data_IF_712084349781
#
_entry.id   IF_712084349781
#
_cell.length_a   1.000
_cell.length_b   1.000
_cell.length_c   1.000
_cell.angle_alpha   90.00
_cell.angle_beta   90.00
_cell.angle_gamma   90.00
#
_symmetry.space_group_name_H-M   'P 1'
#
loop_
_entity.id
_entity.type
_entity.pdbx_description
1 polymer ?
#
# COMPACT_ATOMS: atom_id res chain seq x y z
N UNK A 1 -21.97 -25.82 50.93
CA UNK A 1 -21.65 -25.46 49.65
C UNK A 1 -20.42 -24.90 49.03
N UNK A 2 -20.19 -23.81 49.80
CA UNK A 2 -18.93 -22.94 49.28
C UNK A 2 -17.30 -23.80 49.49
N UNK A 3 -17.53 -24.32 50.07
CA UNK A 3 -16.23 -24.59 51.24
C UNK A 3 -16.19 -26.34 50.03
N UNK A 4 -17.10 -26.77 49.76
CA UNK A 4 -17.13 -28.17 48.86
C UNK A 4 -17.00 -28.04 47.53
N UNK A 5 -17.74 -26.36 47.24
CA UNK A 5 -17.48 -26.60 45.38
C UNK A 5 -16.03 -26.35 45.25
N UNK A 6 -15.16 -25.54 46.24
CA UNK A 6 -13.94 -24.50 46.23
C UNK A 6 -12.90 -26.48 46.32
N UNK A 7 -12.79 -27.34 47.00
CA UNK A 7 -12.29 -28.87 47.44
C UNK A 7 -12.99 -29.28 46.18
N UNK A 8 -13.69 -29.23 45.17
CA UNK A 8 -14.20 -30.19 44.24
C UNK A 8 -12.72 -29.32 43.10
N UNK A 9 -12.21 -28.04 43.19
CA UNK A 9 -12.26 -27.00 42.11
C UNK A 9 -10.48 -27.48 42.48
N UNK A 10 -10.15 -28.22 43.80
CA UNK A 10 -8.45 -28.13 43.77
C UNK A 10 -8.41 -29.66 43.37
N UNK A 11 -9.48 -30.60 43.09
CA UNK A 11 -9.04 -31.95 42.58
C UNK A 11 -8.65 -33.17 43.08
N UNK A 12 -9.07 -32.54 44.76
CA UNK A 12 -8.93 -33.12 46.09
C UNK A 12 -9.96 -33.90 46.14
N UNK A 13 -9.81 -35.53 47.21
CA UNK A 13 -10.91 -36.49 47.39
C UNK A 13 -11.90 -35.93 48.18
N UNK A 14 -13.14 -35.16 47.96
CA UNK A 14 -14.00 -34.69 49.22
C UNK A 14 -13.93 -35.74 50.32
N UNK A 15 -14.41 -36.93 49.92
CA UNK A 15 -14.63 -38.05 51.09
C UNK A 15 -13.65 -38.50 51.92
N UNK A 16 -12.46 -37.91 51.63
CA UNK A 16 -11.30 -38.08 52.48
C UNK A 16 -11.01 -36.78 53.07
N UNK A 17 -11.51 -35.85 52.98
CA UNK A 17 -11.18 -33.98 53.28
C UNK A 17 -12.00 -34.06 54.26
N UNK A 18 -13.33 -35.02 54.25
CA UNK A 18 -14.54 -34.23 55.51
C UNK A 18 -14.20 -35.49 56.34
N UNK A 19 -13.26 -36.43 56.69
CA UNK A 19 -12.93 -36.96 57.35
C UNK A 19 -11.52 -36.18 58.49
N UNK A 20 -10.81 -35.07 57.98
CA UNK A 20 -9.91 -34.27 57.98
C UNK A 20 -10.39 -32.93 59.17
N UNK A 21 -9.33 -32.23 59.55
CA UNK A 21 -9.41 -31.25 60.35
C UNK A 21 -9.93 -30.20 59.66
N UNK A 22 -10.66 -29.30 60.48
CA UNK A 22 -11.11 -28.07 59.38
C UNK A 22 -10.32 -27.00 58.80
N UNK A 23 -8.90 -26.94 59.72
CA UNK A 23 -7.98 -26.49 58.92
C UNK A 23 -7.41 -27.27 57.67
N UNK A 24 -7.17 -28.33 57.22
CA UNK A 24 -6.60 -29.17 56.29
C UNK A 24 -7.98 -28.41 55.28
N UNK A 25 -9.39 -29.22 55.19
CA UNK A 25 -10.40 -28.91 54.26
C UNK A 25 -10.34 -27.38 54.04
N UNK A 26 -9.99 -26.24 54.87
CA UNK A 26 -9.65 -24.81 54.72
C UNK A 26 -8.65 -24.53 53.50
N UNK A 27 -7.38 -25.44 53.83
CA UNK A 27 -6.39 -25.27 52.96
C UNK A 27 -6.45 -25.90 51.62
N UNK A 28 -7.06 -26.71 51.14
CA UNK A 28 -7.96 -27.47 49.78
C UNK A 28 -8.78 -26.87 49.57
N UNK A 29 -9.41 -26.13 50.27
CA UNK A 29 -10.57 -24.93 49.43
C UNK A 29 -9.46 -23.96 49.07
N UNK A 30 -8.78 -23.30 49.97
CA UNK A 30 -8.20 -21.78 49.38
C UNK A 30 -7.07 -22.60 47.94
N UNK A 31 -6.40 -23.52 47.71
CA UNK A 31 -5.75 -24.23 46.84
C UNK A 31 -7.17 -23.80 45.31
N UNK A 32 -7.89 -24.17 45.54
CA UNK A 32 -9.16 -24.52 45.04
C UNK A 32 -9.78 -23.36 44.34
N UNK A 33 -10.20 -22.01 45.43
CA UNK A 33 -9.90 -20.72 45.01
C UNK A 33 -9.29 -20.04 44.36
N UNK A 34 -7.43 -20.56 44.08
CA UNK A 34 -6.63 -19.62 43.65
C UNK A 34 -6.81 -20.28 42.47
N UNK A 35 -7.01 -21.56 42.03
CA UNK A 35 -7.51 -22.39 41.02
C UNK A 35 -8.78 -21.52 39.60
N UNK A 36 -9.86 -21.71 40.38
CA UNK A 36 -11.38 -20.56 40.39
C UNK A 36 -10.95 -19.69 39.60
N UNK A 37 -10.24 -18.59 40.89
CA UNK A 37 -10.27 -16.82 40.13
C UNK A 37 -9.06 -17.10 38.91
N UNK A 38 -8.06 -17.85 38.97
CA UNK A 38 -7.04 -17.91 37.83
C UNK A 38 -8.14 -18.10 36.45
N UNK A 39 -8.68 -19.42 36.78
CA UNK A 39 -10.11 -19.50 35.45
C UNK A 39 -10.72 -18.58 35.07
N UNK A 40 -11.48 -17.66 35.99
CA UNK A 40 -12.01 -16.48 35.88
C UNK A 40 -11.55 -15.29 35.16
N UNK A 41 -9.90 -15.09 35.29
CA UNK A 41 -9.39 -13.97 35.18
C UNK A 41 -9.16 -14.49 33.36
N UNK A 42 -8.43 -15.82 33.48
CA UNK A 42 -8.30 -15.92 32.31
C UNK A 42 -9.41 -15.94 30.77
N UNK A 43 -10.83 -15.88 31.39
CA UNK A 43 -12.05 -15.91 30.76
C UNK A 43 -12.26 -14.50 30.14
N UNK A 44 -12.05 -13.49 31.50
CA UNK A 44 -12.47 -11.89 31.07
C UNK A 44 -11.33 -12.15 30.57
N UNK A 45 -9.86 -11.75 30.51
CA UNK A 45 -8.69 -11.78 29.90
C UNK A 45 -8.68 -11.88 27.98
N UNK A 46 -9.16 -13.48 27.85
CA UNK A 46 -9.37 -13.74 26.61
C UNK A 46 -10.75 -13.11 25.93
N UNK A 47 -11.95 -12.66 26.60
CA UNK A 47 -13.29 -12.71 26.30
C UNK A 47 -12.83 -10.97 25.75
N UNK A 48 -12.34 -10.43 26.58
CA UNK A 48 -11.93 -8.97 26.04
C UNK A 48 -11.20 -8.85 25.02
N UNK A 49 -9.93 -9.62 25.19
CA UNK A 49 -8.76 -9.95 23.98
C UNK A 49 -9.15 -10.31 22.51
N UNK A 50 -10.50 -11.31 22.25
CA UNK A 50 -10.96 -11.76 21.78
C UNK A 50 -12.31 -10.55 20.97
N UNK A 51 -12.63 -9.79 21.97
CA UNK A 51 -13.57 -8.81 21.57
C UNK A 51 -12.70 -7.83 20.60
N UNK A 52 -12.13 -7.49 20.96
CA UNK A 52 -11.07 -6.07 20.59
C UNK A 52 -10.31 -7.06 19.22
N UNK A 53 -10.21 -8.34 19.33
CA UNK A 53 -9.44 -8.27 17.28
C UNK A 53 -10.75 -8.70 17.07
N UNK A 54 -11.66 -9.42 17.13
CA UNK A 54 -13.09 -10.01 16.45
C UNK A 54 -14.43 -9.19 16.48
N UNK A 55 -14.47 -7.95 17.12
CA UNK A 55 -15.80 -7.52 17.36
C UNK A 55 -16.77 -8.07 17.53
N UNK A 56 -17.09 -9.23 17.53
CA UNK A 56 -18.04 -10.18 17.65
C UNK A 56 -18.14 -10.72 19.22
N UNK A 57 -19.23 -9.85 19.97
CA UNK A 57 -19.79 -10.43 21.26
C UNK A 57 -19.99 -11.74 21.54
N UNK A 58 -20.80 -12.20 20.97
CA UNK A 58 -20.95 -13.56 21.23
C UNK A 58 -19.92 -14.99 20.92
N UNK A 59 -19.17 -14.94 20.05
CA UNK A 59 -17.93 -15.33 19.46
C UNK A 59 -16.65 -15.60 20.66
N UNK A 60 -16.99 -14.15 21.17
CA UNK A 60 -15.53 -13.58 22.20
C UNK A 60 -15.98 -14.19 23.48
N UNK A 61 -17.40 -13.95 23.95
CA UNK A 61 -17.76 -14.81 25.05
C UNK A 61 -17.48 -16.09 25.20
N UNK A 62 -18.15 -16.71 23.78
CA UNK A 62 -17.90 -18.58 24.26
C UNK A 62 -16.61 -18.85 24.09
N UNK A 63 -15.69 -18.21 22.82
CA UNK A 63 -14.46 -18.74 23.07
C UNK A 63 -13.56 -18.31 24.07
N UNK A 64 -13.67 -17.38 24.83
CA UNK A 64 -13.27 -16.82 26.13
C UNK A 64 -13.69 -18.09 26.99
N UNK A 65 -14.95 -18.57 27.24
CA UNK A 65 -15.39 -19.50 27.96
C UNK A 65 -14.95 -20.50 28.17
N UNK A 66 -15.02 -21.22 26.83
CA UNK A 66 -14.17 -22.35 26.32
C UNK A 66 -11.98 -22.02 26.96
N UNK A 67 -11.80 -20.97 26.69
CA UNK A 67 -10.42 -21.11 27.21
C UNK A 67 -10.40 -21.05 28.46
N UNK A 68 -10.78 -20.03 29.72
CA UNK A 68 -11.59 -20.44 31.02
C UNK A 68 -11.10 -21.70 31.36
N UNK A 69 -12.14 -22.52 30.57
CA UNK A 69 -12.42 -24.23 31.23
C UNK A 69 -11.13 -24.84 30.18
N UNK A 70 -10.74 -23.99 29.61
CA UNK A 70 -9.02 -25.31 29.70
C UNK A 70 -7.88 -24.58 30.49
N UNK A 71 -8.08 -23.37 30.92
CA UNK A 71 -7.08 -23.37 31.91
C UNK A 71 -7.61 -23.93 33.39
N UNK A 72 -8.58 -23.92 33.69
CA UNK A 72 -9.32 -24.27 34.99
C UNK A 72 -8.89 -25.99 34.61
N UNK A 73 -8.99 -26.40 33.55
CA UNK A 73 -8.92 -28.00 33.53
C UNK A 73 -7.19 -28.05 33.90
N UNK A 74 -6.72 -27.01 33.21
CA UNK A 74 -4.94 -27.79 33.14
C UNK A 74 -4.57 -27.06 34.67
N UNK A 75 -4.67 -25.87 35.02
CA UNK A 75 -4.24 -25.93 36.40
C UNK A 75 -4.64 -26.41 37.40
N UNK A 76 -5.86 -27.15 37.24
CA UNK A 76 -6.24 -28.08 38.49
C UNK A 76 -5.43 -30.03 38.52
N UNK A 77 -5.16 -30.22 36.74
CA UNK A 77 -4.46 -31.53 36.19
C UNK A 77 -3.20 -30.93 37.07
N UNK A 78 -2.54 -29.91 37.31
CA UNK A 78 -1.51 -29.64 37.89
C UNK A 78 -1.24 -29.90 39.37
N UNK A 79 -2.11 -28.95 39.85
CA UNK A 79 -2.37 -29.17 41.23
C UNK A 79 -2.68 -30.60 42.10
N UNK A 80 -3.48 -30.98 41.11
CA UNK A 80 -3.46 -32.52 41.34
C UNK A 80 -2.60 -33.96 41.30
N UNK A 81 -1.79 -33.59 40.68
CA UNK A 81 -0.40 -34.25 40.23
C UNK A 81 0.92 -34.18 41.14
N UNK A 82 0.73 -32.54 41.26
CA UNK A 82 2.25 -32.13 42.54
C UNK A 82 1.94 -33.28 43.82
N UNK A 83 2.99 -33.42 44.08
CA UNK A 83 3.42 -34.42 45.06
C UNK A 83 4.63 -33.90 45.69
N UNK A 84 4.02 -33.57 47.51
CA UNK A 84 5.32 -33.31 47.99
C UNK A 84 6.88 -34.30 48.61
N UNK A 85 7.47 -33.40 47.72
CA UNK A 85 9.07 -33.98 47.76
C UNK A 85 9.91 -33.42 48.26
N UNK A 86 10.90 -33.90 49.32
CA UNK A 86 12.19 -33.19 50.12
C UNK A 86 12.59 -31.65 49.80
N UNK A 87 12.26 -32.20 48.67
CA UNK A 87 13.67 -30.85 48.16
C UNK A 87 12.69 -30.19 46.88
N UNK A 88 13.03 -29.22 46.93
CA UNK A 88 12.73 -28.01 45.88
C UNK A 88 12.69 -28.56 45.10
N UNK A 89 13.73 -28.42 44.45
CA UNK A 89 14.28 -28.91 42.88
C UNK A 89 13.11 -29.92 42.03
N UNK A 90 12.42 -30.97 42.40
CA UNK A 90 11.97 -31.42 42.09
C UNK A 90 10.83 -31.05 42.10
N UNK A 91 10.34 -30.00 43.20
CA UNK A 91 8.80 -29.36 43.14
C UNK A 91 9.05 -28.73 41.77
N UNK A 92 9.93 -28.11 41.53
CA UNK A 92 10.21 -26.88 40.30
C UNK A 92 10.29 -27.88 39.18
N UNK A 93 11.06 -28.93 38.60
CA UNK A 93 10.78 -29.64 37.48
C UNK A 93 9.42 -29.85 37.44
N UNK A 94 8.62 -30.14 38.32
CA UNK A 94 7.31 -30.73 38.04
C UNK A 94 6.45 -29.86 38.01
N UNK A 95 6.88 -28.18 38.04
CA UNK A 95 5.73 -27.10 37.71
C UNK A 95 6.12 -27.30 36.45
N UNK A 96 7.89 -26.78 35.91
CA UNK A 96 8.15 -26.94 34.59
C UNK A 96 7.25 -27.05 33.29
N UNK A 97 6.61 -27.82 32.88
CA UNK A 97 5.67 -28.25 32.11
C UNK A 97 4.51 -27.02 31.50
N UNK A 98 4.04 -26.44 32.51
CA UNK A 98 3.07 -25.44 32.84
C UNK A 98 3.60 -24.33 32.13
N UNK A 99 5.05 -23.67 32.80
CA UNK A 99 5.52 -22.46 32.06
C UNK A 99 6.02 -22.88 30.86
N UNK A 100 6.59 -23.85 30.38
CA UNK A 100 7.05 -24.49 28.86
C UNK A 100 5.47 -24.26 28.15
N UNK A 101 4.58 -24.43 28.50
CA UNK A 101 3.22 -24.76 27.87
C UNK A 101 2.94 -23.14 27.81
N UNK A 102 2.86 -22.14 28.55
CA UNK A 102 2.45 -20.71 28.86
C UNK A 102 3.34 -20.62 28.00
N UNK A 103 4.69 -20.21 27.12
CA UNK A 103 5.51 -19.86 26.67
C UNK A 103 5.43 -20.32 25.28
N UNK A 104 4.71 -21.18 25.09
CA UNK A 104 4.09 -22.00 23.56
C UNK A 104 2.79 -21.18 23.01
N UNK A 105 1.74 -21.14 24.16
CA UNK A 105 0.28 -20.89 24.14
C UNK A 105 0.86 -19.26 23.93
N UNK A 106 1.97 -18.38 24.80
CA UNK A 106 1.85 -16.90 24.59
C UNK A 106 2.53 -16.89 22.83
N UNK A 107 3.51 -17.53 22.20
CA UNK A 107 3.96 -17.50 21.09
C UNK A 107 3.28 -17.42 20.09
N UNK A 108 2.22 -18.56 20.13
CA UNK A 108 1.30 -18.73 19.21
C UNK A 108 0.17 -17.62 19.34
N UNK A 109 -0.06 -17.58 20.27
CA UNK A 109 -1.38 -16.37 20.18
C UNK A 109 -0.97 -14.71 20.10
N UNK A 110 0.18 -14.88 20.29
CA UNK A 110 0.92 -12.85 20.19
C UNK A 110 0.72 -12.79 18.62
N UNK A 111 1.30 -13.66 17.79
CA UNK A 111 1.22 -13.28 16.18
C UNK A 111 0.04 -12.95 15.46
N UNK A 112 -0.67 -13.48 15.68
CA UNK A 112 -2.23 -13.34 15.05
C UNK A 112 -2.95 -12.33 15.56
N UNK A 113 -2.73 -11.86 16.89
CA UNK A 113 -3.30 -10.49 17.56
C UNK A 113 -2.56 -9.66 17.73
N UNK A 114 -1.42 -9.12 17.35
CA UNK A 114 -0.50 -8.37 16.90
C UNK A 114 -1.06 -7.92 15.48
N UNK A 115 -0.86 -8.75 14.42
CA UNK A 115 -1.12 -8.45 13.16
C UNK A 115 -3.04 -7.83 13.03
N UNK A 116 -3.55 -8.14 14.13
CA UNK A 116 -4.56 -7.41 14.04
C UNK A 116 -5.25 -6.47 14.71
N UNK A 117 -4.39 -6.35 15.70
CA UNK A 117 -4.46 -5.36 16.54
C UNK A 117 -3.84 -4.08 15.78
N UNK A 118 -2.39 -4.05 14.77
CA UNK A 118 -1.82 -3.36 14.69
C UNK A 118 -2.49 -3.25 12.83
N UNK A 119 -3.71 -3.91 12.69
CA UNK A 119 -4.06 -3.75 11.30
C UNK A 119 -4.52 -2.62 10.45
N UNK A 120 -4.68 -1.79 11.33
CA UNK A 120 -4.72 -0.34 10.77
C UNK A 120 -3.61 0.14 10.34
N UNK A 121 -2.07 0.02 11.20
CA UNK A 121 -1.30 0.81 10.69
C UNK A 121 -0.17 -0.21 9.90
N UNK A 122 -0.66 -1.41 9.95
CA UNK A 122 -0.37 -2.60 8.54
C UNK A 122 -0.64 -1.78 7.17
N UNK A 123 -1.86 -1.58 7.23
CA UNK A 123 -2.71 -1.45 5.77
C UNK A 123 -2.47 0.05 5.39
N UNK A 124 -1.67 1.09 6.41
CA UNK A 124 -1.61 2.51 6.43
C UNK A 124 -0.07 2.12 5.97
N UNK A 125 0.96 1.40 5.89
CA UNK A 125 2.28 0.89 5.75
C UNK A 125 2.08 0.54 4.51
N UNK A 126 1.54 -0.34 4.27
CA UNK A 126 1.17 -1.59 2.85
C UNK A 126 0.91 -0.24 1.89
N UNK A 127 -0.30 0.62 2.17
CA UNK A 127 -0.47 1.63 1.48
C UNK A 127 0.69 2.82 1.08
N UNK A 128 1.38 2.74 1.65
CA UNK A 128 2.32 4.14 1.76
C UNK A 128 3.63 3.37 0.45
N UNK A 129 3.36 1.72 0.78
CA UNK A 129 4.53 1.16 -0.18
C UNK A 129 3.98 1.00 -1.45
N UNK A 130 2.81 0.75 -1.33
CA UNK A 130 1.69 0.62 -2.97
C UNK A 130 2.12 1.85 -3.24
N UNK A 131 1.95 2.95 -2.91
CA UNK A 131 2.33 4.31 -3.61
C UNK A 131 3.82 4.24 -4.29
N UNK A 132 4.33 4.08 -3.23
CA UNK A 132 6.10 4.28 -3.77
C UNK A 132 6.14 3.38 -4.44
N UNK A 133 5.82 2.15 -4.88
CA UNK A 133 5.65 0.99 -6.08
C UNK A 133 5.27 1.51 -7.21
N UNK A 134 3.99 2.02 -7.00
CA UNK A 134 3.30 3.07 -8.57
C UNK A 134 3.91 3.97 -8.33
N UNK A 135 4.73 4.75 -7.86
CA UNK A 135 5.64 5.84 -8.38
C UNK A 135 6.89 5.63 -8.85
N UNK A 136 7.39 4.64 -8.59
CA UNK A 136 8.90 3.87 -9.30
C UNK A 136 8.55 3.54 -10.67
N UNK A 137 7.38 2.25 -10.89
CA UNK A 137 6.10 1.84 -11.65
C UNK A 137 6.37 2.85 -12.51
N UNK A 138 5.54 4.13 -12.19
CA UNK A 138 5.26 4.92 -13.76
C UNK A 138 6.73 5.85 -14.06
N UNK A 139 8.13 6.28 -13.26
CA UNK A 139 9.16 6.76 -13.49
C UNK A 139 9.73 5.57 -14.25
N UNK A 140 9.89 4.38 -14.13
CA UNK A 140 10.32 3.24 -15.10
C UNK A 140 10.17 3.34 -16.19
N UNK A 141 8.91 3.05 -16.48
CA UNK A 141 7.97 3.42 -17.76
C UNK A 141 8.13 5.04 -18.42
N UNK A 142 8.11 5.71 -17.82
CA UNK A 142 8.59 6.69 -18.55
C UNK A 142 10.05 7.58 -18.86
N UNK A 143 10.51 6.42 -18.69
CA UNK A 143 12.24 6.98 -18.62
C UNK A 143 12.04 5.91 -20.05
N UNK A 144 11.24 4.50 -20.39
CA UNK A 144 11.04 4.10 -21.90
C UNK A 144 10.41 5.07 -22.64
N UNK A 145 9.54 6.00 -22.37
CA UNK A 145 8.62 7.08 -23.50
C UNK A 145 9.11 7.81 -23.30
N UNK A 146 9.40 8.75 -22.27
CA UNK A 146 9.46 10.13 -22.41
C UNK A 146 10.31 10.75 -23.46
N UNK A 147 11.99 9.81 -23.96
CA UNK A 147 12.71 10.15 -24.54
C UNK A 147 12.62 10.53 -25.99
N UNK A 148 11.71 8.90 -26.56
CA UNK A 148 10.99 9.20 -27.77
C UNK A 148 9.87 10.11 -27.84
N UNK A 149 8.78 10.72 -26.75
CA UNK A 149 8.09 11.53 -26.64
C UNK A 149 8.30 12.73 -27.09
N UNK A 150 9.70 13.31 -26.54
CA UNK A 150 10.24 14.87 -26.75
C UNK A 150 11.36 14.70 -27.78
N UNK A 151 11.75 13.45 -28.22
CA UNK A 151 12.25 13.90 -29.86
C UNK A 151 11.16 13.93 -31.01
N UNK A 152 10.20 13.45 -30.41
CA UNK A 152 9.38 13.42 -31.50
C UNK A 152 8.55 14.95 -31.39
N UNK A 153 8.48 15.42 -30.19
CA UNK A 153 8.04 17.19 -29.46
C UNK A 153 9.43 18.04 -30.62
N UNK A 154 10.21 17.51 -30.67
CA UNK A 154 11.43 18.52 -31.08
C UNK A 154 11.80 18.55 -32.42
N UNK A 155 11.44 17.58 -33.31
CA UNK A 155 10.84 17.40 -34.44
C UNK A 155 9.94 17.85 -35.16
N UNK A 156 8.34 18.26 -34.43
CA UNK A 156 7.45 18.87 -34.49
C UNK A 156 8.03 20.59 -34.48
N UNK A 157 8.86 20.69 -33.45
CA UNK A 157 8.90 22.22 -33.02
C UNK A 157 10.12 22.48 -34.03
N UNK A 158 10.28 21.75 -34.95
CA UNK A 158 11.74 22.29 -35.73
C UNK A 158 10.95 22.70 -37.01
N UNK A 159 10.25 21.92 -38.07
CA UNK A 159 8.51 21.94 -38.46
C UNK A 159 8.22 22.95 -38.50
N UNK A 160 7.86 23.38 -37.04
CA UNK A 160 6.40 24.77 -37.04
C UNK A 160 7.72 25.99 -36.91
N UNK A 161 9.62 25.55 -36.64
CA UNK A 161 10.27 26.75 -36.67
C UNK A 161 10.49 27.04 -38.26
N UNK A 162 10.60 25.79 -39.67
CA UNK A 162 11.08 26.73 -40.45
C UNK A 162 9.59 26.81 -41.03
N UNK A 163 8.60 26.82 -41.20
CA UNK A 163 6.94 27.70 -41.59
C UNK A 163 7.48 28.92 -41.24
N UNK A 164 7.43 29.18 -39.64
CA UNK A 164 7.76 30.56 -39.08
C UNK A 164 9.12 31.53 -39.85
N UNK A 165 9.99 31.06 -40.01
CA UNK A 165 11.19 31.52 -40.88
C UNK A 165 10.86 31.59 -42.09
N UNK A 166 10.36 31.07 -43.15
CA UNK A 166 9.53 31.13 -44.50
C UNK A 166 8.38 32.18 -44.49
N UNK A 167 7.43 32.25 -43.45
CA UNK A 167 6.61 33.21 -43.46
C UNK A 167 7.39 34.42 -42.82
N UNK A 168 8.14 34.86 -42.00
CA UNK A 168 9.09 36.10 -41.97
C UNK A 168 9.50 36.56 -43.07
N UNK A 169 10.09 35.35 -43.98
CA UNK A 169 11.30 35.74 -45.42
C UNK A 169 10.11 36.12 -46.37
N UNK A 170 8.65 35.77 -46.62
CA UNK A 170 7.66 36.40 -47.27
C UNK A 170 7.09 37.75 -46.70
N UNK A 171 7.08 37.63 -45.39
CA UNK A 171 6.90 39.13 -45.36
C UNK A 171 7.31 40.15 -45.06
N UNK A 172 8.69 39.91 -45.25
CA UNK A 172 10.19 41.00 -45.52
C UNK A 172 9.89 41.55 -47.35
N UNK A 173 9.49 40.18 -47.87
CA UNK A 173 9.46 40.63 -49.29
C UNK A 173 8.34 41.27 -50.05
N UNK A 174 6.99 40.61 -48.87
CA UNK A 174 6.12 42.09 -49.01
C UNK A 174 6.12 43.22 -48.55
N UNK A 175 6.96 43.63 -47.50
CA UNK A 175 7.35 44.61 -47.02
C UNK A 175 8.00 45.40 -47.98
N UNK A 176 8.78 44.64 -49.19
CA UNK A 176 9.90 45.87 -49.61
C UNK A 176 9.21 45.87 -50.97
N UNK A 177 8.14 44.84 -51.30
CA UNK A 177 7.66 45.92 -53.10
C UNK A 177 6.93 47.12 -52.54
N UNK A 178 5.83 46.86 -51.26
CA UNK A 178 5.27 47.91 -51.16
C UNK A 178 5.75 49.36 -50.29
N UNK A 179 7.38 49.20 -49.80
CA UNK A 179 7.08 50.66 -50.12
C UNK A 179 8.03 50.87 -51.08
N UNK A 180 8.31 50.06 -52.05
CA UNK A 180 9.09 50.46 -53.16
C UNK A 180 7.28 51.26 -54.42
N UNK A 181 6.35 50.72 -54.10
CA UNK A 181 5.32 51.08 -54.26
C UNK A 181 4.51 52.63 -53.78
N UNK A 182 5.19 52.67 -52.94
CA UNK A 182 5.02 54.28 -52.05
C UNK A 182 5.98 54.90 -52.07
N UNK A 183 7.14 54.47 -52.72
CA UNK A 183 8.71 55.42 -53.25
C UNK A 183 9.27 55.91 -51.73
N UNK A 184 9.00 55.21 -50.54
CA UNK A 184 9.68 55.49 -49.47
C UNK A 184 10.94 54.83 -48.97
N UNK A 185 11.27 53.72 -50.25
CA UNK A 185 12.41 52.40 -49.88
C UNK A 185 12.77 52.79 -51.28
N UNK A 186 13.88 51.81 -51.71
CA UNK A 186 14.13 52.00 -53.17
C UNK A 186 14.69 53.10 -54.16
N UNK A 187 13.88 52.78 -55.28
CA UNK A 187 13.94 54.05 -56.33
C UNK A 187 13.55 55.14 -55.82
N UNK A 188 13.21 55.10 -54.66
CA UNK A 188 12.10 56.49 -54.35
C UNK A 188 11.29 56.87 -55.15
N UNK A 189 10.67 56.70 -56.35
CA UNK A 189 9.61 56.80 -57.01
C UNK A 189 8.05 56.26 -56.86
N UNK A 190 7.26 56.94 -56.74
CA UNK A 190 5.56 56.78 -56.65
C UNK A 190 5.96 55.83 -57.68
N UNK A 191 4.66 54.70 -57.34
CA UNK A 191 4.07 53.64 -58.47
C UNK A 191 4.81 52.66 -58.82
N UNK A 192 4.13 51.87 -59.99
CA UNK A 192 4.42 50.37 -59.64
C UNK A 192 5.10 50.21 -61.36
N UNK A 193 6.37 50.26 -61.31
CA UNK A 193 7.37 50.18 -62.54
C UNK A 193 7.99 48.82 -62.40
N UNK A 194 8.89 48.93 -63.33
CA UNK A 194 9.27 47.53 -63.83
C UNK A 194 9.82 46.41 -62.48
N UNK A 195 10.74 47.26 -61.94
CA UNK A 195 11.31 46.93 -59.97
C UNK A 195 10.33 46.58 -59.22
N UNK A 196 9.05 47.57 -59.11
CA UNK A 196 8.11 46.38 -58.55
C UNK A 196 7.88 45.20 -59.06
N UNK A 197 7.71 44.90 -60.22
CA UNK A 197 6.64 44.17 -60.70
C UNK A 197 7.87 42.61 -60.58
N UNK A 198 9.14 42.62 -60.70
CA UNK A 198 10.08 42.07 -60.77
C UNK A 198 10.47 41.47 -58.47
N UNK A 199 10.09 42.41 -57.95
CA UNK A 199 10.08 42.39 -55.97
C UNK A 199 8.50 41.77 -55.97
N UNK A 200 7.33 41.84 -56.61
CA UNK A 200 6.03 41.11 -56.65
C UNK A 200 6.23 40.04 -57.37
N UNK A 201 6.76 39.57 -57.81
CA UNK A 201 6.65 38.15 -58.75
C UNK A 201 8.07 37.20 -58.01
N UNK A 202 8.96 37.98 -57.49
CA UNK A 202 9.34 37.13 -56.13
C UNK A 202 8.93 37.19 -54.82
N UNK A 203 8.09 37.53 -54.81
CA UNK A 203 7.25 37.77 -53.20
C UNK A 203 6.07 36.62 -53.95
N UNK A 204 5.35 36.57 -55.01
CA UNK A 204 4.69 35.51 -55.32
C UNK A 204 4.98 34.03 -55.47
N UNK A 205 5.76 34.07 -56.10
CA UNK A 205 6.99 33.07 -55.63
C UNK A 205 7.45 32.38 -54.76
N UNK A 206 7.87 33.32 -53.44
CA UNK A 206 8.25 32.78 -52.05
C UNK A 206 6.53 32.42 -51.23
N UNK A 207 5.29 32.89 -51.61
CA UNK A 207 4.32 32.75 -51.09
C UNK A 207 3.94 30.85 -51.65
N UNK A 208 4.18 30.52 -52.52
CA UNK A 208 3.94 29.75 -53.24
C UNK A 208 4.48 28.84 -52.57
N UNK A 209 5.77 28.83 -52.48
CA UNK A 209 6.65 28.11 -51.66
C UNK A 209 5.94 27.82 -50.35
N UNK A 210 5.71 29.06 -49.59
CA UNK A 210 5.79 28.96 -48.31
C UNK A 210 4.28 28.28 -48.23
N UNK A 211 3.14 28.18 -49.26
CA UNK A 211 2.15 27.50 -48.86
C UNK A 211 2.49 25.76 -49.25
N UNK A 212 3.14 25.28 -50.22
CA UNK A 212 3.45 23.96 -50.36
C UNK A 212 3.79 23.43 -49.14
N UNK A 213 5.14 24.47 -48.44
CA UNK A 213 5.69 24.18 -47.53
C UNK A 213 4.95 24.08 -46.00
N UNK A 214 3.95 24.66 -45.80
CA UNK A 214 2.42 24.77 -44.73
C UNK A 214 2.01 23.14 -45.19
N UNK A 215 1.48 23.21 -46.67
CA UNK A 215 1.27 21.90 -46.87
C UNK A 215 1.59 20.56 -46.46
N UNK A 216 2.83 20.32 -46.59
CA UNK A 216 4.28 19.53 -46.34
C UNK A 216 4.15 18.90 -44.88
N UNK A 217 4.44 20.22 -44.20
CA UNK A 217 4.86 20.24 -42.55
C UNK A 217 3.97 20.01 -42.20
N UNK A 218 1.87 20.20 -42.58
CA UNK A 218 1.10 19.61 -41.58
C UNK A 218 0.84 18.40 -41.70
N UNK A 219 0.98 17.37 -42.75
CA UNK A 219 1.21 16.62 -42.91
C UNK A 219 1.92 15.65 -42.37
N UNK A 220 3.13 15.98 -42.04
CA UNK A 220 4.30 15.64 -41.33
C UNK A 220 3.81 15.52 -39.79
N UNK A 221 3.49 16.87 -39.64
CA UNK A 221 3.24 17.39 -38.14
C UNK A 221 2.17 16.21 -37.49
N UNK A 222 1.07 16.46 -38.55
CA UNK A 222 -0.43 15.11 -37.80
C UNK A 222 0.14 13.51 -38.32
N UNK A 223 1.35 13.12 -38.93
CA UNK A 223 1.71 11.56 -38.73
C UNK A 223 2.45 11.90 -37.59
N UNK A 224 3.08 12.92 -36.81
CA UNK A 224 3.92 12.58 -35.30
C UNK A 224 3.60 12.93 -34.45
N UNK A 225 1.96 13.68 -34.65
CA UNK A 225 1.03 13.62 -33.54
C UNK A 225 0.28 12.51 -33.30
N UNK A 226 -0.01 11.17 -34.75
CA UNK A 226 -0.56 10.37 -34.50
C UNK A 226 0.21 9.51 -33.66
N UNK A 227 1.63 9.53 -34.22
CA UNK A 227 2.58 8.37 -33.01
C UNK A 227 2.66 8.80 -31.93
N UNK A 228 3.13 9.97 -31.53
CA UNK A 228 3.11 10.38 -29.97
C UNK A 228 1.46 9.73 -28.84
N UNK A 229 0.41 10.10 -30.39
CA UNK A 229 -0.94 9.57 -29.27
C UNK A 229 -0.56 8.41 -29.30
N UNK A 230 -0.38 7.35 -30.07
CA UNK A 230 -0.25 5.80 -30.33
C UNK A 230 0.91 5.05 -28.50
N UNK A 231 1.86 6.28 -28.46
CA UNK A 231 2.96 6.21 -27.99
C UNK A 231 1.86 6.70 -26.18
N UNK A 232 1.66 7.53 -26.37
CA UNK A 232 0.90 7.89 -24.63
C UNK A 232 -0.15 7.01 -24.52
N UNK A 233 -0.67 6.04 -25.81
CA UNK A 233 -1.72 5.03 -25.50
C UNK A 233 -1.06 3.69 -24.87
N UNK A 234 0.19 3.63 -24.99
CA UNK A 234 0.82 2.77 -24.84
C UNK A 234 1.46 2.59 -23.63
N UNK A 235 1.92 3.76 -23.37
CA UNK A 235 2.46 4.45 -21.89
C UNK A 235 0.97 4.19 -20.83
N UNK A 236 -0.03 4.19 -20.74
CA UNK A 236 -1.36 4.39 -19.95
C UNK A 236 -1.83 2.76 -20.04
N UNK A 237 -1.72 2.31 -21.18
CA UNK A 237 -1.69 0.76 -21.16
C UNK A 237 -0.27 -0.06 -20.26
N UNK A 238 0.10 0.32 -20.31
CA UNK A 238 1.46 -0.62 -19.31
C UNK A 238 1.32 0.20 -18.00
N UNK A 239 0.93 1.09 -17.58
CA UNK A 239 1.10 1.42 -16.36
C UNK A 239 -0.76 0.91 -15.98
N UNK A 240 -1.47 0.69 -16.58
CA UNK A 240 -3.10 -0.01 -16.18
C UNK A 240 -2.42 -1.42 -16.08
N UNK A 241 -1.57 -2.50 -17.03
CA UNK A 241 -1.09 -3.84 -16.79
C UNK A 241 -0.71 -3.62 -15.78
N UNK A 242 0.08 -3.40 -15.07
CA UNK A 242 1.03 -2.93 -13.92
C UNK A 242 0.20 -2.86 -12.72
N UNK A 243 -0.53 -2.05 -12.62
CA UNK A 243 -1.19 -1.10 -11.00
C UNK A 243 -2.10 -2.40 -10.79
N UNK A 244 -2.81 -3.36 -10.98
CA UNK A 244 -3.02 -4.84 -10.54
C UNK A 244 -2.31 -5.48 -10.15
N UNK A 245 -0.72 -5.76 -10.38
CA UNK A 245 0.24 -6.50 -9.35
C UNK A 245 0.34 -5.89 -8.48
N UNK A 246 0.58 -4.47 -8.39
CA UNK A 246 0.76 -3.60 -7.50
C UNK A 246 -0.12 -3.80 -6.15
N UNK A 247 -1.58 -3.37 -6.71
CA UNK A 247 -2.53 -3.62 -5.70
C UNK A 247 -2.66 -4.57 -5.37
N UNK A 248 -2.29 -5.91 -5.48
CA UNK A 248 -2.24 -7.60 -5.06
C UNK A 248 -1.34 -7.54 -4.30
N UNK A 249 0.16 -6.40 -3.52
CA UNK A 249 0.61 -6.57 -2.65
C UNK A 249 -0.12 -6.71 -1.40
N UNK A 250 -0.58 -7.76 -1.21
CA UNK A 250 -1.34 -7.10 0.34
C UNK A 250 -0.86 -9.02 0.78
N UNK A 251 0.03 -9.81 0.21
CA UNK A 251 0.38 -11.46 1.05
C UNK A 251 0.18 -11.03 2.83
N UNK A 252 0.28 -12.37 3.27
CA UNK A 252 0.49 -12.28 4.54
C UNK A 252 1.93 -12.18 5.09
N UNK A 253 2.91 -12.38 3.96
CA UNK A 253 4.48 -12.11 3.91
C UNK A 253 4.66 -10.66 4.39
N UNK A 254 3.44 -9.80 3.00
CA UNK A 254 4.06 -8.12 3.16
C UNK A 254 2.99 -7.63 4.71
N UNK A 255 2.13 -8.47 5.44
CA UNK A 255 1.48 -7.72 6.43
C UNK A 255 2.30 -7.72 7.28
N UNK A 256 3.79 -9.21 7.52
CA UNK A 256 4.82 -9.46 8.98
C UNK A 256 5.21 -8.43 8.59
N UNK A 257 5.65 -7.99 7.21
CA UNK A 257 7.23 -6.90 7.23
C UNK A 257 6.35 -5.67 7.40
N UNK A 258 5.87 -4.96 7.28
CA UNK A 258 5.07 -4.02 7.81
C UNK A 258 4.66 -4.27 9.33
N UNK A 259 5.00 -5.16 9.89
CA UNK A 259 4.76 -5.39 11.79
C UNK A 259 5.74 -4.38 12.09
#
# INVERSE_FOLDING_TARGET
MLKQFFILCSGADSQILSTCSEGEQTKYAGVGATVFFTAVMAFIASAYALYTVFDTLYASIFFGFVWGLLIFNLDRFIVSTIKKRDNFIDELIQASPRILLAVIIAVVISKPLELKIFQKEIDQVLLEEKNTMTLANQEEIAKQYNPEIDALKSEISALQNEVRTKESEVNALYNTYITEAEGTAGTMKLGKGPVYQEKRDKHDAALTELQQLKHTNAEKISGLEAQMGQLSTNYEKQVSDTQPIIDNFDGLMARVNAL
#
